data_IF_241067315900
#
_entry.id   IF_241067315900
#
_cell.length_a   1.000
_cell.length_b   1.000
_cell.length_c   1.000
_cell.angle_alpha   90.00
_cell.angle_beta   90.00
_cell.angle_gamma   90.00
#
_symmetry.space_group_name_H-M   'P 1'
#
loop_
_entity.id
_entity.type
_entity.pdbx_description
1 polymer ?
#
# COMPACT_ATOMS: atom_id res chain seq x y z
N UNK A 1 18.48 -3.08 3.77
CA UNK A 1 18.00 -3.31 2.30
C UNK A 1 16.49 -2.37 2.30
N UNK A 2 16.23 -1.86 3.10
CA UNK A 2 14.89 -0.71 2.66
C UNK A 2 15.19 0.73 3.19
N UNK A 3 16.29 0.69 3.68
CA UNK A 3 16.99 2.85 4.02
C UNK A 3 16.98 3.11 2.61
N UNK A 4 16.87 4.12 2.59
CA UNK A 4 16.80 5.35 1.49
C UNK A 4 15.83 4.09 0.13
N UNK A 5 15.14 3.78 0.17
CA UNK A 5 14.29 3.10 -0.64
C UNK A 5 12.89 3.88 -0.62
N UNK A 6 11.92 3.45 -1.56
CA UNK A 6 10.84 3.99 -2.39
C UNK A 6 9.87 3.18 -2.42
N UNK A 7 8.72 2.45 -1.35
CA UNK A 7 7.85 1.59 -1.63
C UNK A 7 6.66 1.53 -1.79
N UNK A 8 6.61 0.57 -2.46
CA UNK A 8 4.95 0.48 -2.93
C UNK A 8 4.37 -0.39 -2.05
N UNK A 9 3.02 -0.12 -2.00
CA UNK A 9 2.24 -1.08 -1.11
C UNK A 9 0.79 -0.93 -1.78
N UNK A 10 0.20 -1.81 -2.30
CA UNK A 10 -1.38 -2.44 -3.00
C UNK A 10 -1.47 -3.19 -2.00
N UNK A 11 -2.87 -2.39 -1.82
CA UNK A 11 -3.77 -2.75 -0.57
C UNK A 11 -3.04 -2.66 0.76
N UNK A 12 -2.07 -1.51 0.63
CA UNK A 12 -1.49 -1.12 2.30
C UNK A 12 -2.50 -0.64 3.39
N UNK A 13 -3.94 -0.73 2.80
CA UNK A 13 -4.99 -0.77 4.21
C UNK A 13 -5.56 -2.35 4.74
N UNK A 14 -4.88 -3.29 4.06
CA UNK A 14 -5.27 -4.33 4.72
C UNK A 14 -4.40 -4.52 5.56
N UNK A 15 -4.84 -5.89 6.33
CA UNK A 15 -4.38 -5.84 7.86
C UNK A 15 -2.58 -6.05 7.56
N UNK A 16 -2.28 -7.07 6.19
CA UNK A 16 -1.29 -7.50 6.23
C UNK A 16 -0.36 -6.16 6.23
N UNK A 17 -0.85 -5.05 5.32
CA UNK A 17 -0.31 -4.08 4.76
C UNK A 17 -0.01 -2.82 6.09
N UNK A 18 -0.70 -2.74 6.86
CA UNK A 18 -1.09 -2.04 7.83
C UNK A 18 0.41 -2.94 8.73
N UNK A 19 0.48 -3.82 9.16
CA UNK A 19 1.58 -4.65 10.07
C UNK A 19 2.89 -4.04 9.11
N UNK A 20 2.95 -4.34 8.20
CA UNK A 20 4.05 -4.04 7.07
C UNK A 20 4.53 -2.83 6.97
N UNK A 21 4.13 -2.06 7.11
CA UNK A 21 3.99 -0.11 7.16
C UNK A 21 4.71 -0.51 8.80
N UNK A 22 3.99 -0.65 9.53
CA UNK A 22 4.41 -0.34 10.99
C UNK A 22 6.16 -1.35 11.09
N UNK A 23 6.23 -2.22 10.86
CA UNK A 23 7.69 -2.88 10.50
C UNK A 23 8.65 -2.42 9.94
N UNK A 24 8.21 -1.58 8.72
CA UNK A 24 8.83 -0.72 8.00
C UNK A 24 9.58 0.47 8.75
N UNK A 25 8.68 0.87 9.17
CA UNK A 25 9.10 2.61 10.03
C UNK A 25 9.35 2.14 11.34
N UNK A 26 9.11 0.83 12.03
CA UNK A 26 10.10 0.82 12.97
C UNK A 26 11.47 -0.18 12.40
N UNK A 27 11.64 -0.41 11.62
CA UNK A 27 13.43 -0.94 11.50
C UNK A 27 14.00 -0.28 10.53
N UNK A 28 13.63 0.64 9.43
CA UNK A 28 14.23 1.27 8.48
C UNK A 28 14.01 2.52 7.90
N UNK A 29 14.64 3.19 7.32
CA UNK A 29 14.32 4.28 7.47
C UNK A 29 14.08 4.91 5.66
N UNK A 30 12.56 4.41 5.32
CA UNK A 30 12.74 4.65 3.58
C UNK A 30 12.48 5.43 3.21
N UNK A 31 12.92 6.08 2.38
CA UNK A 31 13.01 7.56 1.49
C UNK A 31 11.33 7.93 1.20
N UNK A 32 10.28 7.00 1.10
CA UNK A 32 8.86 7.07 0.56
C UNK A 32 8.38 5.53 0.85
N UNK A 33 7.01 5.96 1.13
CA UNK A 33 6.36 4.66 1.52
C UNK A 33 4.65 4.70 0.81
N UNK A 34 4.26 4.49 -0.13
CA UNK A 34 3.38 4.53 -0.87
C UNK A 34 2.73 3.74 -0.51
N UNK A 35 1.14 4.04 0.24
CA UNK A 35 -0.12 3.16 0.27
C UNK A 35 -0.83 3.23 -0.82
N UNK A 36 -0.98 2.21 -1.81
CA UNK A 36 -2.10 2.34 -2.84
C UNK A 36 -3.08 1.48 -2.38
N UNK A 37 -4.57 1.81 -2.47
CA UNK A 37 -5.60 1.77 -2.19
C UNK A 37 -7.14 2.27 -2.73
N UNK A 38 -8.53 1.56 -2.69
CA UNK A 38 -9.12 2.27 -3.57
C UNK A 38 -10.40 3.31 -2.06
N UNK A 39 -10.15 2.11 -1.09
CA UNK A 39 -11.11 2.93 0.19
C UNK A 39 -10.41 3.99 0.75
N UNK A 40 -11.10 5.47 0.17
CA UNK A 40 -10.73 6.74 1.00
C UNK A 40 -10.61 6.46 2.02
N UNK A 41 -11.48 6.10 3.01
CA UNK A 41 -11.75 6.02 4.71
C UNK A 41 -10.85 5.27 4.94
N UNK A 42 -10.66 4.44 4.76
CA UNK A 42 -9.64 3.30 5.41
C UNK A 42 -7.86 4.02 4.91
N UNK A 43 -7.69 4.67 3.85
CA UNK A 43 -6.72 5.79 4.02
C UNK A 43 -6.74 7.09 4.86
N UNK A 44 -7.68 7.36 5.07
CA UNK A 44 -8.08 8.71 6.37
C UNK A 44 -7.34 7.90 7.66
N UNK A 45 -8.40 6.86 7.72
CA UNK A 45 -8.08 6.17 9.29
C UNK A 45 -7.05 5.39 9.49
N UNK A 46 -6.17 5.41 8.31
CA UNK A 46 -4.57 5.20 8.39
C UNK A 46 -3.59 6.00 8.32
N UNK A 47 -3.69 7.35 8.23
CA UNK A 47 -3.50 8.48 7.88
C UNK A 47 -3.51 9.12 9.11
N UNK A 48 -4.73 9.15 9.52
CA UNK A 48 -4.23 9.53 11.44
C UNK A 48 -3.36 8.39 12.47
N UNK A 49 -2.68 7.36 11.69
CA UNK A 49 -2.18 6.50 12.87
C UNK A 49 -0.82 6.84 12.21
N UNK A 50 -0.47 6.90 11.38
CA UNK A 50 0.91 6.24 10.54
C UNK A 50 1.24 7.92 9.58
N UNK A 51 1.72 8.91 9.77
CA UNK A 51 1.49 10.16 9.62
C UNK A 51 3.23 10.97 9.07
N UNK A 52 3.77 9.65 9.09
CA UNK A 52 5.28 10.14 9.10
C UNK A 52 6.21 10.61 7.65
N UNK A 53 7.13 11.55 7.71
CA UNK A 53 7.08 12.27 6.83
C UNK A 53 7.38 11.28 5.05
N UNK A 54 7.60 10.56 5.52
CA UNK A 54 8.16 9.36 4.04
C UNK A 54 6.55 8.48 3.45
N UNK A 55 5.44 9.22 4.56
CA UNK A 55 4.41 8.04 3.76
C UNK A 55 3.54 9.13 2.49
N UNK A 56 3.11 8.43 1.96
CA UNK A 56 2.62 8.95 0.74
C UNK A 56 1.14 8.16 0.79
N UNK A 57 -0.33 8.72 0.18
CA UNK A 57 -1.52 7.93 0.37
C UNK A 57 -2.08 8.30 -1.41
N UNK A 58 -1.84 7.28 -2.10
CA UNK A 58 -2.38 7.45 -3.30
C UNK A 58 -3.71 6.37 -3.19
N UNK A 59 -5.19 6.69 -3.85
CA UNK A 59 -6.34 6.18 -4.73
C UNK A 59 -5.93 5.93 -5.88
N UNK A 60 -6.51 4.29 -5.77
CA UNK A 60 -6.28 4.01 -7.07
C UNK A 60 -6.77 2.19 -7.20
N UNK A 61 -7.17 1.46 -8.51
CA UNK A 61 -7.42 0.59 -8.26
C UNK A 61 -6.12 -0.60 -9.02
N UNK A 62 -5.77 -1.72 -8.48
CA UNK A 62 -4.66 -2.77 -9.24
C UNK A 62 -5.17 -2.86 -10.73
N UNK A 63 -6.82 -2.72 -10.84
CA UNK A 63 -7.18 -3.21 -12.19
C UNK A 63 -7.05 -2.21 -13.03
N UNK A 64 -6.61 -1.09 -12.81
CA UNK A 64 -6.12 0.29 -13.88
C UNK A 64 -4.72 0.02 -13.99
N UNK A 65 -4.71 -0.59 -15.39
CA UNK A 65 -3.48 -0.45 -15.75
C UNK A 65 -2.36 1.05 -15.24
N UNK A 66 -2.74 1.82 -16.30
CA UNK A 66 -2.51 3.48 -16.08
C UNK A 66 -2.19 3.97 -14.91
N UNK A 67 -2.72 3.71 -13.88
CA UNK A 67 -2.94 4.62 -12.95
C UNK A 67 -1.89 3.80 -11.72
N UNK A 68 -1.28 2.37 -12.08
CA UNK A 68 -0.75 1.51 -11.44
C UNK A 68 0.65 2.25 -11.90
N UNK A 69 0.63 1.67 -13.41
CA UNK A 69 2.13 2.48 -13.74
C UNK A 69 2.70 4.02 -13.29
N UNK A 70 1.93 4.86 -13.13
CA UNK A 70 1.84 6.22 -12.01
C UNK A 70 2.36 5.67 -11.32
N UNK A 71 1.67 5.07 -10.31
CA UNK A 71 2.25 4.92 -8.70
C UNK A 71 3.09 4.29 -8.82
N UNK A 72 4.19 3.56 -9.72
CA UNK A 72 5.31 2.52 -9.80
C UNK A 72 6.38 3.40 -10.24
N UNK A 73 5.84 4.24 -10.80
CA UNK A 73 7.20 5.44 -10.75
C UNK A 73 8.22 5.86 -9.81
N UNK A 74 9.42 5.42 -9.95
CA UNK A 74 10.66 5.32 -9.29
C UNK A 74 10.37 4.78 -7.93
N UNK A 75 9.85 3.74 -8.14
CA UNK A 75 9.75 2.50 -6.81
C UNK A 75 11.13 1.92 -6.91
N UNK A 76 11.01 1.44 -5.78
CA UNK A 76 12.54 0.40 -5.94
C UNK A 76 11.94 -1.19 -5.46
N UNK A 77 10.89 -1.08 -4.46
CA UNK A 77 10.24 -2.19 -3.96
C UNK A 77 8.38 -2.10 -4.08
N UNK A 78 7.99 -3.36 -4.64
CA UNK A 78 6.69 -3.49 -4.96
C UNK A 78 6.52 -4.42 -3.76
N UNK A 79 5.69 -4.11 -2.64
CA UNK A 79 4.61 -5.54 -1.81
C UNK A 79 3.54 -5.53 -2.45
N UNK A 80 3.27 -6.36 -3.10
CA UNK A 80 1.85 -6.95 -3.53
C UNK A 80 0.67 -7.43 -2.68
N UNK A 81 -0.18 -7.00 -1.94
CA UNK A 81 -1.07 -7.48 -0.95
C UNK A 81 -2.43 -6.80 -0.91
N UNK A 82 -3.31 -6.28 -2.78
CA UNK A 82 -4.52 -5.88 -2.98
C UNK A 82 -4.69 -7.61 -3.38
N UNK A 83 -6.12 -7.91 -2.97
CA UNK A 83 -6.94 -9.31 -3.43
C UNK A 83 -7.91 -9.24 -2.71
N UNK A 84 -9.10 -10.10 -3.60
CA UNK A 84 -9.96 -10.97 -2.86
C UNK A 84 -9.62 -12.01 -2.35
N UNK A 85 -9.88 -12.37 -0.91
CA UNK A 85 -9.40 -13.21 0.10
C UNK A 85 -10.39 -13.77 0.78
N UNK A 86 -11.74 -13.41 0.52
CA UNK A 86 -12.76 -14.45 1.16
C UNK A 86 -13.04 -15.00 -0.04
N UNK A 87 -13.11 -16.21 0.66
CA UNK A 87 -13.44 -17.86 -0.60
C UNK A 87 -14.63 -17.45 -0.83
N UNK A 88 -16.01 -17.39 0.08
CA UNK A 88 -17.03 -17.19 -0.23
C UNK A 88 -17.71 -15.81 -1.13
N UNK A 89 -16.90 -14.93 -1.04
CA UNK A 89 -16.91 -13.60 -2.53
C UNK A 89 -16.15 -14.31 -4.08
N UNK A 90 -15.31 -14.65 -3.86
CA UNK A 90 -14.58 -15.00 -4.87
C UNK A 90 -15.00 -16.20 -5.69
N UNK A 91 -15.16 -17.06 -5.09
CA UNK A 91 -16.56 -18.29 -5.96
C UNK A 91 -18.01 -17.53 -6.16
N UNK A 92 -18.26 -16.52 -5.41
CA UNK A 92 -20.10 -16.09 -6.08
C UNK A 92 -19.44 -15.44 -7.15
N UNK A 93 -18.08 -14.94 -7.14
CA UNK A 93 -18.07 -13.65 -8.32
C UNK A 93 -16.57 -13.98 -8.80
N UNK A 94 -16.57 -14.76 -9.62
CA UNK A 94 -15.40 -15.06 -10.03
C UNK A 94 -14.43 -14.29 -11.27
#
# INVERSE_FOLDING_TARGET
MFDDKSILITGGTGSFGKQYVKTLLARYKPRKIIIFSRDELKQFEMQQVYDAPCMRYFIGDVRDKERLIQAMRGVDYVIHAAALKQVPAAEYNP
#
